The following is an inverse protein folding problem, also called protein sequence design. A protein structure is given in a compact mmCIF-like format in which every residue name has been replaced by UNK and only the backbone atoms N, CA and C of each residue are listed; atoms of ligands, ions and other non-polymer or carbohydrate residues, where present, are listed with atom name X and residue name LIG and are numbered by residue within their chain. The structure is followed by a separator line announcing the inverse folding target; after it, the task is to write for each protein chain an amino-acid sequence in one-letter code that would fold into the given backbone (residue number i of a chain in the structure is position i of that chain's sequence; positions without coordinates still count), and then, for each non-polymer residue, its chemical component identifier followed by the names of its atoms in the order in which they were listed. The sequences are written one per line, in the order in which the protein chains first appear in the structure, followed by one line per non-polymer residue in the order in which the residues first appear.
data_IF_814769948473
#
_entry.id   IF_814769948473
#
_cell.length_a   1.000
_cell.length_b   1.000
_cell.length_c   1.000
_cell.angle_alpha   90.00
_cell.angle_beta   90.00
_cell.angle_gamma   90.00
#
_symmetry.space_group_name_H-M   'P 1'
#
loop_
_entity.id
_entity.type
_entity.pdbx_description
1 polymer ?
#
# COMPACT_ATOMS: atom_id res chain seq x y z
N UNK A 1 4.50 15.93 -21.09
CA UNK A 1 3.60 15.20 -21.32
C UNK A 1 4.42 14.25 -19.83
N UNK A 2 2.87 13.94 -18.84
CA UNK A 2 3.36 13.20 -18.00
C UNK A 2 3.46 11.34 -17.70
N UNK A 3 4.81 10.96 -16.93
CA UNK A 3 4.84 9.72 -16.82
C UNK A 3 3.94 8.99 -16.08
N UNK A 4 3.53 8.10 -16.58
CA UNK A 4 2.31 7.00 -16.80
C UNK A 4 2.86 6.18 -15.42
N UNK A 5 2.85 5.40 -14.06
CA UNK A 5 3.26 4.33 -13.58
C UNK A 5 2.64 2.97 -13.75
N UNK A 6 3.19 2.21 -14.14
CA UNK A 6 2.24 0.71 -13.75
C UNK A 6 2.75 -0.11 -12.36
N UNK A 7 2.03 -1.04 -12.63
CA UNK A 7 2.75 -2.66 -11.44
C UNK A 7 4.50 -2.86 -11.75
N UNK A 8 4.59 -3.15 -13.19
CA UNK A 8 5.66 -3.37 -13.10
C UNK A 8 6.75 -2.43 -13.24
N UNK A 9 6.49 -0.99 -12.84
CA UNK A 9 7.50 0.26 -12.39
C UNK A 9 7.48 0.33 -11.20
N UNK A 10 6.44 -0.21 -10.15
CA UNK A 10 6.56 -0.17 -8.55
C UNK A 10 7.10 -1.67 -8.36
N UNK A 11 8.04 -1.79 -6.64
CA UNK A 11 8.57 -2.03 -6.09
C UNK A 11 8.15 -2.45 -4.61
N UNK A 12 7.34 -3.18 -4.72
CA UNK A 12 6.36 -3.84 -3.00
C UNK A 12 7.62 -3.88 -2.20
N UNK A 13 8.75 -4.68 -2.34
CA UNK A 13 9.58 -5.05 -1.42
C UNK A 13 10.39 -3.97 -0.60
N UNK A 14 10.01 -2.84 -1.18
CA UNK A 14 10.50 -1.93 -0.31
C UNK A 14 9.70 -1.61 1.50
N UNK A 15 8.89 -1.91 1.57
CA UNK A 15 8.30 -2.21 2.45
C UNK A 15 8.59 -3.78 3.47
N UNK A 16 9.08 -4.63 2.91
CA UNK A 16 9.47 -6.01 3.34
C UNK A 16 9.91 -5.71 5.15
N UNK A 17 9.46 -6.54 5.40
CA UNK A 17 9.80 -6.45 7.06
C UNK A 17 9.52 -5.52 8.02
N UNK A 18 8.74 -4.27 7.04
CA UNK A 18 8.49 -2.94 7.85
C UNK A 18 6.57 -3.37 8.65
N UNK A 19 6.11 -2.68 9.55
CA UNK A 19 5.00 -2.40 10.21
C UNK A 19 4.23 -0.68 9.35
N UNK A 20 3.27 -0.83 9.17
CA UNK A 20 3.22 -0.04 8.40
C UNK A 20 1.49 0.41 9.03
N UNK A 21 1.11 1.46 10.11
CA UNK A 21 0.40 2.27 10.42
C UNK A 21 -0.73 3.08 9.74
N UNK A 22 -1.73 2.93 9.41
CA UNK A 22 -2.87 3.50 8.57
C UNK A 22 -3.35 4.25 10.39
N UNK A 23 -3.58 5.71 9.84
CA UNK A 23 -4.45 6.50 11.36
C UNK A 23 -5.55 6.98 10.56
N UNK A 24 -6.48 6.53 11.30
CA UNK A 24 -8.05 6.98 10.86
C UNK A 24 -8.37 5.73 9.97
N UNK A 25 -9.35 4.90 10.49
CA UNK A 25 -10.24 4.30 9.52
C UNK A 25 -11.96 4.58 9.06
N UNK A 26 -11.86 5.58 8.31
CA UNK A 26 -13.33 5.87 7.76
C UNK A 26 -13.41 5.06 6.04
N UNK A 27 -13.56 5.79 4.94
CA UNK A 27 -13.75 5.62 3.75
C UNK A 27 -12.53 4.76 3.27
N UNK A 28 -11.31 5.43 3.21
CA UNK A 28 -10.04 5.46 2.98
C UNK A 28 -8.93 4.62 3.55
N UNK A 29 -9.17 4.71 4.83
CA UNK A 29 -8.72 4.15 5.60
C UNK A 29 -8.42 2.66 5.82
N UNK A 30 -10.00 2.18 5.67
CA UNK A 30 -10.16 0.97 5.44
C UNK A 30 -10.25 0.34 4.29
N UNK A 31 -10.52 1.10 3.21
CA UNK A 31 -9.90 0.70 1.73
C UNK A 31 -8.53 0.61 1.65
N UNK A 32 -7.67 1.08 1.84
CA UNK A 32 -6.09 1.16 2.08
C UNK A 32 -5.59 -0.28 2.84
N UNK A 33 -6.08 -0.11 4.26
CA UNK A 33 -5.91 -1.05 5.49
C UNK A 33 -6.06 -2.56 4.74
N UNK A 34 -6.67 -2.59 4.47
CA UNK A 34 -7.49 -3.80 3.49
C UNK A 34 -6.47 -4.34 2.41
N UNK A 35 -6.46 -3.08 1.33
CA UNK A 35 -5.63 -3.74 0.27
C UNK A 35 -4.17 -4.22 0.20
N UNK A 36 -3.87 -3.21 1.49
CA UNK A 36 -2.37 -3.87 1.73
C UNK A 36 -2.07 -4.60 2.25
N UNK A 37 -3.19 -5.07 3.71
CA UNK A 37 -3.21 -6.24 4.07
C UNK A 37 -2.83 -7.96 3.12
N UNK A 38 -3.62 -7.00 1.89
CA UNK A 38 -4.28 -8.38 0.76
C UNK A 38 -2.96 -8.86 0.31
N UNK A 39 -2.36 -7.18 -0.34
CA UNK A 39 -0.95 -7.30 -1.09
C UNK A 39 0.43 -7.84 -0.12
N UNK A 40 0.09 -8.32 1.22
CA UNK A 40 0.76 -8.84 1.71
C UNK A 40 1.81 -8.00 2.60
N UNK A 41 1.63 -6.74 2.68
CA UNK A 41 1.94 -5.64 3.72
C UNK A 41 1.64 -5.82 4.96
N UNK A 42 2.49 -5.91 6.46
CA UNK A 42 1.81 -5.72 7.88
C UNK A 42 1.99 -4.60 8.35
N UNK A 43 0.44 -4.17 8.49
CA UNK A 43 -0.35 -2.88 8.28
C UNK A 43 -0.72 -3.22 9.78
#
# INVERSE_FOLDING_TARGET
MAKIYHEQDCNLQVLAGKKVAVIGYGSQGHAHALNLHESGVDV
#
